data_IF_405358245660
#
_entry.id   IF_405358245660
#
_cell.length_a   1.000
_cell.length_b   1.000
_cell.length_c   1.000
_cell.angle_alpha   90.00
_cell.angle_beta   90.00
_cell.angle_gamma   90.00
#
_symmetry.space_group_name_H-M   'P 1'
#
loop_
_entity.id
_entity.type
_entity.pdbx_description
1 polymer ?
#
# COMPACT_ATOMS: atom_id res chain seq x y z
N UNK A 1 9.64 12.22 17.30
CA UNK A 1 9.81 12.71 15.82
C UNK A 1 8.57 13.01 15.16
N UNK A 2 8.78 13.59 14.35
CA UNK A 2 8.30 14.89 13.74
C UNK A 2 7.54 14.49 11.93
N UNK A 3 6.76 15.00 11.52
CA UNK A 3 6.04 14.12 10.23
C UNK A 3 5.62 15.89 9.56
N UNK A 4 6.27 16.03 8.39
CA UNK A 4 5.91 17.00 7.54
C UNK A 4 5.23 16.57 6.45
N UNK A 5 3.70 17.30 5.95
CA UNK A 5 3.34 17.13 4.84
C UNK A 5 2.98 18.44 4.18
N UNK A 6 3.66 18.39 2.40
CA UNK A 6 3.84 19.76 1.94
C UNK A 6 3.26 19.12 0.43
N UNK A 7 2.41 19.92 0.13
CA UNK A 7 1.60 19.57 -1.62
C UNK A 7 1.76 21.27 -2.68
N UNK A 8 1.54 20.35 -3.61
CA UNK A 8 1.29 21.78 -4.82
C UNK A 8 0.47 21.25 -5.85
N UNK A 9 -0.75 21.23 -6.08
CA UNK A 9 -1.81 21.07 -7.58
C UNK A 9 -1.21 21.19 -8.57
N UNK A 10 -0.18 22.26 -8.70
CA UNK A 10 0.38 22.49 -9.88
C UNK A 10 1.70 21.87 -10.49
N UNK A 11 2.03 20.88 -9.26
CA UNK A 11 3.77 20.83 -9.39
C UNK A 11 4.80 21.40 -9.46
N UNK A 12 4.65 21.97 -8.74
CA UNK A 12 5.60 23.27 -8.10
C UNK A 12 6.68 22.70 -6.77
N UNK A 13 7.13 21.69 -7.02
CA UNK A 13 8.09 21.14 -6.11
C UNK A 13 8.49 22.28 -5.02
N UNK A 14 8.91 23.88 -5.20
CA UNK A 14 9.47 24.58 -4.02
C UNK A 14 8.39 24.43 -3.59
N UNK A 15 7.29 24.61 -3.84
CA UNK A 15 5.90 25.53 -2.90
C UNK A 15 5.47 23.81 -2.21
N UNK A 16 5.66 22.73 -2.74
CA UNK A 16 5.77 21.25 -1.54
C UNK A 16 6.55 21.17 -0.52
N UNK A 17 7.46 21.86 -0.67
CA UNK A 17 8.32 21.45 0.35
C UNK A 17 8.66 23.07 0.74
N UNK A 18 7.79 24.20 0.65
CA UNK A 18 8.20 25.14 1.74
C UNK A 18 8.15 25.21 3.23
N UNK A 19 8.75 25.55 3.91
CA UNK A 19 8.81 25.40 5.14
C UNK A 19 9.11 24.36 5.20
N UNK A 20 9.64 23.01 4.74
CA UNK A 20 10.51 21.62 4.97
C UNK A 20 12.10 22.30 5.78
N UNK A 21 12.55 21.56 6.66
CA UNK A 21 13.66 22.20 7.20
C UNK A 21 14.38 20.86 7.51
N UNK A 22 15.66 20.47 7.49
CA UNK A 22 16.29 19.30 7.67
C UNK A 22 15.98 18.00 7.79
N UNK A 23 15.25 17.81 6.57
CA UNK A 23 14.75 16.10 6.86
C UNK A 23 15.81 15.15 6.84
N UNK A 24 15.55 13.96 7.22
CA UNK A 24 16.02 12.83 7.77
C UNK A 24 15.50 11.86 6.75
N UNK A 25 14.43 11.70 6.36
CA UNK A 25 13.84 11.14 5.15
C UNK A 25 12.43 12.05 4.21
N UNK A 26 12.63 12.09 2.82
CA UNK A 26 11.56 12.12 2.01
C UNK A 26 10.88 11.05 1.09
N UNK A 27 9.49 10.98 0.84
CA UNK A 27 8.96 10.43 0.40
C UNK A 27 8.00 11.21 -0.51
N UNK A 28 8.34 11.45 -2.13
CA UNK A 28 7.64 12.09 -2.77
C UNK A 28 6.50 11.20 -3.97
N UNK A 29 5.76 11.86 -4.00
CA UNK A 29 4.18 11.30 -4.97
C UNK A 29 4.20 12.34 -5.62
N UNK A 30 4.35 12.05 -7.07
CA UNK A 30 4.38 12.41 -8.06
C UNK A 30 3.13 12.19 -9.24
N UNK A 31 2.60 13.18 -10.20
CA UNK A 31 2.20 12.55 -11.85
C UNK A 31 3.28 12.01 -12.43
N UNK A 32 3.09 11.33 -13.46
CA UNK A 32 3.74 11.02 -14.03
C UNK A 32 4.19 11.67 -15.20
N UNK A 33 3.73 12.84 -15.25
CA UNK A 33 4.21 13.95 -16.61
C UNK A 33 5.54 14.56 -15.71
N UNK A 34 5.64 14.69 -14.42
CA UNK A 34 6.71 15.63 -13.94
C UNK A 34 7.50 15.05 -13.40
N UNK A 35 7.41 13.49 -12.78
CA UNK A 35 8.35 12.78 -11.94
C UNK A 35 9.38 12.86 -12.45
N UNK A 36 10.21 13.00 -13.11
CA UNK A 36 11.65 12.39 -13.33
C UNK A 36 12.15 13.86 -13.20
N UNK A 37 11.42 15.17 -13.46
CA UNK A 37 11.73 16.50 -13.01
C UNK A 37 11.68 16.31 -11.66
N UNK A 38 10.82 16.22 -11.09
CA UNK A 38 10.71 16.49 -9.64
C UNK A 38 11.41 15.47 -8.68
N UNK A 39 12.11 14.32 -9.34
CA UNK A 39 12.95 13.61 -8.46
C UNK A 39 14.33 14.15 -8.67
N UNK A 40 14.82 14.58 -9.65
CA UNK A 40 16.39 15.67 -10.00
C UNK A 40 15.92 17.03 -9.41
N UNK A 41 15.10 17.47 -9.52
CA UNK A 41 14.78 18.67 -8.65
C UNK A 41 14.85 18.50 -7.03
N UNK A 42 14.27 17.61 -6.38
CA UNK A 42 14.27 16.92 -4.88
C UNK A 42 15.89 16.86 -4.74
N UNK A 43 16.36 15.90 -5.48
CA UNK A 43 18.30 15.92 -4.88
C UNK A 43 18.96 16.83 -4.79
N UNK A 44 18.34 18.10 -6.11
CA UNK A 44 18.87 19.18 -5.77
C UNK A 44 18.89 20.04 -4.56
N UNK A 45 17.98 20.16 -4.30
CA UNK A 45 17.33 21.16 -3.02
C UNK A 45 17.50 20.30 -2.13
N UNK A 46 17.85 18.66 -1.63
CA UNK A 46 17.78 18.08 -1.13
C UNK A 46 18.66 16.92 -0.97
N UNK A 47 20.10 17.50 -1.40
CA UNK A 47 21.36 16.79 -1.34
C UNK A 47 21.33 15.77 0.08
N UNK A 48 21.81 14.52 0.07
CA UNK A 48 22.63 13.72 0.32
C UNK A 48 21.24 13.54 1.51
N UNK A 49 20.09 13.96 1.41
CA UNK A 49 18.65 13.37 2.23
C UNK A 49 18.77 11.74 1.72
N UNK A 50 17.90 11.16 2.63
CA UNK A 50 18.11 9.81 2.17
C UNK A 50 15.70 10.21 1.43
N UNK A 51 16.02 9.36 0.05
CA UNK A 51 14.56 9.88 -0.03
C UNK A 51 14.23 8.30 -1.52
N UNK A 52 12.80 8.55 -1.11
CA UNK A 52 12.06 7.29 -1.92
C UNK A 52 10.87 8.22 -2.60
N UNK A 53 10.44 7.63 -3.86
CA UNK A 53 9.16 8.49 -4.21
C UNK A 53 8.40 7.34 -5.56
N UNK A 54 7.08 7.19 -5.83
CA UNK A 54 6.97 6.84 -6.68
C UNK A 54 5.66 8.08 -7.53
N UNK A 55 5.18 7.31 -8.69
CA UNK A 55 3.92 7.90 -9.44
C UNK A 55 2.74 7.62 -8.33
N UNK A 56 1.95 8.64 -7.83
CA UNK A 56 0.84 8.07 -7.23
C UNK A 56 0.19 9.47 -6.49
N UNK A 57 -1.08 9.31 -6.32
CA UNK A 57 -1.94 10.25 -5.48
C UNK A 57 -1.37 10.37 -4.12
N UNK A 58 -1.43 11.38 -3.29
CA UNK A 58 -0.57 11.62 -2.17
C UNK A 58 -2.07 12.12 -1.07
N UNK A 59 -2.31 12.44 0.13
CA UNK A 59 -3.17 13.01 0.83
C UNK A 59 -2.39 13.71 2.54
N UNK A 60 -2.68 14.62 2.73
CA UNK A 60 -2.71 14.78 4.71
C UNK A 60 -4.56 14.53 4.84
N UNK A 61 -5.18 15.76 5.50
CA UNK A 61 -6.33 16.10 5.23
C UNK A 61 -7.14 16.61 4.16
N UNK A 62 -6.47 16.30 3.16
CA UNK A 62 -6.48 16.58 1.77
C UNK A 62 -5.89 15.51 0.60
N UNK A 63 -6.75 15.46 -0.21
CA UNK A 63 -6.42 14.86 -1.55
C UNK A 63 -5.39 15.45 -1.88
N UNK A 64 -4.29 15.11 -3.01
CA UNK A 64 -3.44 15.29 -3.93
C UNK A 64 -3.24 14.88 -5.46
N UNK A 65 -4.43 14.57 -5.93
CA UNK A 65 -4.62 13.75 -7.42
C UNK A 65 -3.83 14.12 -8.23
N UNK A 66 -3.46 15.69 -8.26
CA UNK A 66 -2.50 15.95 -9.41
C UNK A 66 -1.59 16.59 -8.68
N UNK A 67 -0.52 16.88 -9.73
CA UNK A 67 0.93 17.69 -9.19
C UNK A 67 1.60 17.12 -7.73
N UNK A 68 2.33 17.10 -7.18
CA UNK A 68 3.02 16.27 -5.94
C UNK A 68 2.77 16.57 -4.70
N UNK A 69 3.10 15.61 -4.08
CA UNK A 69 3.00 15.59 -2.29
C UNK A 69 4.30 15.13 -1.98
N UNK A 70 4.69 15.44 -1.20
CA UNK A 70 5.74 15.30 0.05
C UNK A 70 5.59 15.08 1.34
N UNK A 71 6.28 13.82 1.67
CA UNK A 71 6.22 13.34 3.45
C UNK A 71 7.20 13.38 3.42
N UNK A 72 7.81 14.07 4.65
CA UNK A 72 8.97 13.86 5.05
C UNK A 72 9.36 13.81 6.78
N UNK A 73 9.93 12.68 6.95
CA UNK A 73 10.37 12.82 8.55
C UNK A 73 11.38 13.53 9.32
N UNK A 74 11.08 13.91 10.38
CA UNK A 74 12.69 14.65 10.71
C UNK A 74 12.35 14.46 12.75
N UNK A 75 13.44 15.54 13.28
CA UNK A 75 13.57 15.73 14.34
C UNK A 75 13.34 14.04 15.24
N UNK A 76 14.18 13.35 15.43
CA UNK A 76 14.50 12.12 16.09
C UNK A 76 14.06 11.02 15.23
N UNK A 77 14.63 11.06 13.72
CA UNK A 77 14.51 9.80 12.83
C UNK A 77 16.00 9.90 12.75
N UNK A 78 16.27 8.38 12.08
CA UNK A 78 17.42 7.46 11.52
C UNK A 78 16.45 6.66 10.30
N UNK A 79 17.28 7.43 9.18
CA UNK A 79 16.71 6.25 7.57
C UNK A 79 18.05 6.17 7.14
N UNK A 80 17.19 5.14 5.73
CA UNK A 80 18.38 4.67 5.43
C UNK A 80 17.42 4.55 4.19
N UNK A 81 17.44 5.12 2.82
CA UNK A 81 16.58 4.43 1.55
C UNK A 81 17.69 3.82 0.24
N UNK A 82 17.14 2.77 0.05
CA UNK A 82 17.56 2.33 -1.18
C UNK A 82 16.91 1.72 -2.12
N UNK A 83 17.47 0.83 -2.88
CA UNK A 83 16.43 0.08 -4.50
C UNK A 83 16.95 -1.03 -4.24
N UNK A 84 16.23 -2.14 -4.54
CA UNK A 84 15.93 -3.76 -5.00
C UNK A 84 15.60 -3.57 -6.49
N UNK A 85 16.85 -3.71 -7.55
CA UNK A 85 16.74 -3.81 -9.19
C UNK A 85 15.90 -4.90 -9.45
N UNK A 86 15.12 -5.06 -10.81
CA UNK A 86 15.24 -6.54 -11.62
C UNK A 86 14.44 -7.39 -10.94
N UNK A 87 13.51 -6.94 -9.95
CA UNK A 87 12.05 -7.68 -9.22
C UNK A 87 11.48 -8.81 -10.00
N UNK A 88 11.30 -8.68 -11.27
CA UNK A 88 10.82 -9.75 -12.32
C UNK A 88 11.53 -10.53 -12.40
N UNK A 89 13.23 -10.29 -12.15
CA UNK A 89 14.05 -12.14 -12.75
C UNK A 89 14.48 -12.45 -11.62
N UNK A 90 15.23 -11.60 -10.70
CA UNK A 90 16.60 -11.67 -9.72
C UNK A 90 16.49 -10.51 -8.52
N UNK A 91 15.55 -10.65 -7.72
CA UNK A 91 15.56 -9.43 -6.74
C UNK A 91 16.54 -9.70 -5.60
N UNK A 92 16.57 -11.04 -5.03
CA UNK A 92 17.55 -11.36 -4.34
C UNK A 92 19.00 -11.12 -4.99
N UNK A 93 19.50 -10.50 -5.70
CA UNK A 93 20.84 -9.86 -6.26
C UNK A 93 21.11 -8.58 -5.51
N UNK A 94 20.28 -8.04 -5.32
CA UNK A 94 20.25 -6.92 -4.36
C UNK A 94 20.24 -6.83 -2.85
N UNK A 95 19.89 -7.89 -2.31
CA UNK A 95 19.12 -8.20 -1.05
C UNK A 95 20.73 -7.61 -0.16
N UNK A 96 22.14 -7.75 -0.01
CA UNK A 96 23.02 -7.59 0.53
C UNK A 96 22.46 -5.77 0.95
N UNK A 97 22.05 -5.08 -0.13
CA UNK A 97 21.55 -3.61 0.13
C UNK A 97 20.87 -3.08 1.31
N UNK A 98 19.72 -3.72 1.48
CA UNK A 98 19.03 -3.93 2.78
C UNK A 98 19.82 -4.44 3.83
N UNK A 99 20.48 -6.03 3.65
CA UNK A 99 21.07 -5.98 4.80
C UNK A 99 21.85 -4.93 5.76
N UNK A 100 22.64 -4.48 4.67
CA UNK A 100 23.70 -3.01 5.02
C UNK A 100 23.06 -2.40 5.30
N UNK A 101 21.87 -1.72 5.27
CA UNK A 101 21.06 -0.52 5.54
C UNK A 101 20.52 -0.92 6.80
N UNK A 102 19.79 -1.96 6.74
CA UNK A 102 19.83 -2.32 8.19
C UNK A 102 20.74 -2.89 9.25
N UNK A 103 22.06 -3.00 9.74
CA UNK A 103 22.86 -3.24 10.20
C UNK A 103 23.42 -1.74 10.23
N UNK A 104 23.26 -0.62 9.41
CA UNK A 104 23.75 1.09 10.03
C UNK A 104 23.10 1.48 10.69
N UNK A 105 21.45 1.04 10.38
CA UNK A 105 20.23 1.94 11.08
C UNK A 105 19.90 1.37 12.44
N UNK A 106 20.60 0.22 12.73
CA UNK A 106 20.50 -0.41 13.60
C UNK A 106 19.61 -0.84 14.50
N UNK A 107 18.62 -1.25 13.61
CA UNK A 107 16.79 -0.95 14.22
C UNK A 107 16.14 -2.42 15.03
N UNK A 108 15.39 -2.12 15.04
CA UNK A 108 14.44 -3.50 16.28
C UNK A 108 12.90 -3.38 15.63
N UNK A 109 12.67 -4.39 16.01
CA UNK A 109 10.43 -4.30 16.10
C UNK A 109 10.34 -3.61 16.78
N UNK A 110 10.82 -2.71 17.46
CA UNK A 110 9.89 -1.82 18.88
C UNK A 110 10.16 -0.56 18.23
N UNK A 111 11.60 -0.29 16.86
CA UNK A 111 11.46 1.13 16.81
C UNK A 111 11.90 1.63 15.28
N UNK A 112 11.38 0.57 14.62
CA UNK A 112 11.69 0.67 12.90
C UNK A 112 10.84 -0.02 12.31
N UNK A 113 10.69 0.76 11.05
CA UNK A 113 9.37 0.14 9.90
C UNK A 113 10.69 0.19 8.76
N UNK A 114 9.91 -0.91 8.12
CA UNK A 114 10.23 -0.68 6.65
C UNK A 114 9.41 -0.09 5.57
N UNK A 115 9.33 1.02 4.90
CA UNK A 115 8.36 1.61 4.32
C UNK A 115 8.93 1.30 2.89
N UNK A 116 7.89 0.42 2.02
CA UNK A 116 8.36 0.23 0.63
C UNK A 116 7.49 1.13 -0.78
N UNK A 117 7.79 1.22 -2.04
CA UNK A 117 7.21 1.14 -3.02
C UNK A 117 7.70 0.97 -4.09
N UNK A 118 6.68 0.33 -4.62
CA UNK A 118 7.41 -0.54 -5.81
C UNK A 118 6.45 -0.59 -7.39
N UNK A 119 7.17 -1.33 -8.52
CA UNK A 119 6.46 -1.19 -9.40
C UNK A 119 5.88 -1.92 -10.17
N UNK A 120 5.54 -2.97 -9.18
CA UNK A 120 4.95 -4.21 -9.26
C UNK A 120 5.88 -5.56 -9.14
N UNK A 121 4.93 -6.26 -9.41
CA UNK A 121 5.42 -7.89 -9.11
C UNK A 121 5.45 -7.98 -7.44
N UNK A 122 4.76 -7.57 -7.06
CA UNK A 122 4.93 -7.46 -5.61
C UNK A 122 4.71 -8.83 -4.65
N UNK A 123 4.48 -10.01 -5.00
CA UNK A 123 4.97 -11.44 -4.60
C UNK A 123 6.48 -11.51 -4.57
N UNK A 124 6.95 -11.34 -5.20
CA UNK A 124 8.87 -11.25 -5.58
C UNK A 124 9.65 -10.60 -4.59
N UNK A 125 9.00 -9.00 -4.69
CA UNK A 125 8.77 -8.04 -3.85
C UNK A 125 9.33 -8.58 -2.03
N UNK A 126 7.70 -8.51 -1.87
CA UNK A 126 7.30 -9.38 -0.17
C UNK A 126 8.38 -10.62 -0.22
N UNK A 127 8.70 -11.45 -0.77
CA UNK A 127 8.91 -12.32 -0.39
C UNK A 127 10.91 -11.78 -0.12
N UNK A 128 10.90 -11.22 -0.88
CA UNK A 128 12.61 -11.32 -1.22
C UNK A 128 12.96 -9.74 0.20
N UNK A 129 12.44 -8.80 0.29
CA UNK A 129 12.30 -7.76 1.54
C UNK A 129 11.99 -8.45 2.51
N UNK A 130 10.86 -9.18 3.00
CA UNK A 130 10.92 -9.90 4.38
C UNK A 130 11.22 -11.09 4.82
N UNK A 131 12.38 -11.66 3.66
CA UNK A 131 13.13 -12.65 4.14
C UNK A 131 14.11 -12.38 5.14
N UNK A 132 14.43 -11.14 4.82
CA UNK A 132 15.30 -10.36 5.87
C UNK A 132 15.05 -9.87 6.69
N UNK A 133 13.87 -9.04 6.91
CA UNK A 133 13.07 -8.18 7.83
C UNK A 133 12.94 -9.22 9.23
N UNK A 134 12.20 -10.60 8.38
CA UNK A 134 11.62 -11.26 9.46
C UNK A 134 12.62 -11.72 10.57
N UNK A 135 13.87 -11.67 10.49
CA UNK A 135 14.72 -12.00 11.71
C UNK A 135 14.99 -11.00 12.71
N UNK A 136 14.71 -9.93 12.65
CA UNK A 136 14.47 -8.97 13.47
C UNK A 136 13.14 -8.23 13.47
N UNK A 137 12.03 -9.06 13.32
CA UNK A 137 10.30 -9.11 13.46
C UNK A 137 10.37 -7.34 13.07
N UNK A 138 11.15 -7.08 12.07
CA UNK A 138 10.99 -5.75 11.66
C UNK A 138 9.28 -5.69 10.15
N UNK A 139 8.47 -4.79 10.91
CA UNK A 139 7.30 -4.99 10.42
C UNK A 139 7.67 -3.86 8.76
N UNK A 140 6.73 -4.43 7.40
CA UNK A 140 6.99 -3.41 6.43
C UNK A 140 5.52 -2.97 6.03
N UNK A 141 5.73 -1.90 5.82
CA UNK A 141 4.34 -1.56 5.12
C UNK A 141 4.31 -0.25 4.17
N UNK A 142 3.73 -0.55 3.08
CA UNK A 142 3.86 -0.02 1.80
C UNK A 142 2.99 -0.24 -0.01
N UNK A 143 4.08 -0.41 -0.59
CA UNK A 143 2.60 -0.68 -1.92
C UNK A 143 3.32 -0.27 -3.49
N UNK A 144 2.47 -0.74 -4.46
CA UNK A 144 2.48 -0.51 -5.68
C UNK A 144 2.23 0.93 -5.99
N UNK A 145 3.07 1.82 -6.46
CA UNK A 145 2.70 3.14 -7.20
C UNK A 145 1.97 3.00 -8.84
N UNK A 146 1.86 3.92 -9.07
CA UNK A 146 1.09 4.00 -10.35
C UNK A 146 2.44 4.23 -11.41
N UNK A 147 2.04 3.65 -12.80
CA UNK A 147 2.49 3.89 -14.10
C UNK A 147 4.15 3.33 -14.15
N UNK A 148 4.64 2.18 -13.01
CA UNK A 148 5.94 1.67 -13.23
C UNK A 148 6.82 1.89 -12.98
N UNK A 149 7.27 3.31 -12.41
CA UNK A 149 8.51 4.11 -12.17
C UNK A 149 8.05 4.35 -10.48
N UNK A 150 9.82 4.21 -9.72
CA UNK A 150 10.06 4.97 -8.41
C UNK A 150 11.09 4.80 -8.32
N UNK A 151 11.67 6.28 -7.38
CA UNK A 151 12.84 7.01 -7.11
C UNK A 151 13.57 6.44 -5.72
N UNK A 152 14.58 6.42 -6.05
CA UNK A 152 15.49 6.63 -5.04
C UNK A 152 16.57 7.55 -4.36
N UNK A 153 16.80 8.11 -3.83
CA UNK A 153 18.34 9.39 -3.73
C UNK A 153 18.57 9.71 -5.25
N UNK A 154 17.38 10.85 -6.05
CA UNK A 154 17.16 11.37 -7.05
C UNK A 154 17.96 10.30 -8.43
N UNK A 155 17.59 9.43 -8.31
CA UNK A 155 17.46 8.15 -9.36
C UNK A 155 16.41 7.51 -9.53
N UNK A 156 15.85 7.10 -10.75
CA UNK A 156 14.68 6.44 -11.45
C UNK A 156 14.71 5.14 -11.48
N UNK A 157 13.94 4.26 -11.44
CA UNK A 157 13.75 2.64 -11.94
C UNK A 157 12.60 2.22 -12.35
N UNK A 158 12.70 1.57 -12.90
CA UNK A 158 11.89 0.54 -13.84
C UNK A 158 11.98 -0.81 -13.30
N UNK A 159 11.19 -1.38 -13.20
CA UNK A 159 11.33 -3.17 -12.83
C UNK A 159 11.97 -2.99 -11.25
N UNK A 160 11.31 -2.39 -10.25
CA UNK A 160 12.14 -2.39 -8.85
C UNK A 160 11.40 -1.92 -7.48
N UNK A 161 11.89 -1.94 -6.65
CA UNK A 161 11.24 -1.79 -5.34
C UNK A 161 12.07 -0.75 -4.48
N UNK A 162 11.89 0.37 -4.39
CA UNK A 162 12.27 1.25 -3.23
C UNK A 162 11.90 1.03 -2.12
N UNK A 163 12.90 1.10 -1.07
CA UNK A 163 12.59 1.06 0.65
C UNK A 163 13.08 2.38 1.03
N UNK A 164 12.46 2.46 2.16
CA UNK A 164 13.08 3.53 3.22
C UNK A 164 13.07 2.94 4.69
N UNK A 165 14.48 2.41 5.62
CA UNK A 165 14.65 2.18 6.58
C UNK A 165 13.70 3.26 7.56
N UNK A 166 12.69 3.35 8.22
CA UNK A 166 12.96 4.60 9.09
C UNK A 166 12.88 3.79 10.60
N UNK A 167 13.77 4.60 11.55
CA UNK A 167 13.85 4.00 13.20
C UNK A 167 13.76 5.57 13.85
N UNK A 168 12.21 5.35 14.42
CA UNK A 168 12.31 6.44 15.57
C UNK A 168 13.05 6.53 17.38
N UNK A 169 13.83 7.27 17.16
CA UNK A 169 14.60 7.54 17.78
C UNK A 169 14.63 7.53 19.55
N UNK A 170 13.29 7.97 19.55
CA UNK A 170 12.19 8.33 20.44
C UNK A 170 11.33 7.61 21.19
N UNK A 171 11.25 6.77 20.49
CA UNK A 171 9.79 5.90 20.55
C UNK A 171 9.63 4.96 19.79
N UNK A 172 8.12 4.13 20.30
CA UNK A 172 7.65 3.17 19.40
C UNK A 172 7.67 3.22 17.79
N UNK A 173 7.69 2.07 17.12
CA UNK A 173 6.45 2.07 15.71
C UNK A 173 5.91 0.90 16.06
N UNK A 174 4.95 0.79 15.38
CA UNK A 174 3.80 0.17 15.15
C UNK A 174 3.03 -0.24 13.93
N UNK A 175 2.97 -1.26 13.27
CA UNK A 175 2.13 -1.45 11.80
C UNK A 175 0.97 -2.42 12.23
N UNK A 176 -0.01 -1.47 11.37
CA UNK A 176 -1.78 -2.11 11.00
C UNK A 176 -1.91 -2.72 9.72
N UNK A 177 -3.01 -3.28 9.70
CA UNK A 177 -3.68 -3.41 8.47
C UNK A 177 -5.07 -3.29 8.78
N UNK A 178 -6.14 -2.88 7.62
CA UNK A 178 -7.72 -2.79 8.48
C UNK A 178 -8.24 -3.23 6.59
N UNK A 179 -9.29 -4.13 7.32
CA UNK A 179 -10.08 -4.66 6.02
C UNK A 179 -11.27 -4.39 6.75
N UNK A 180 -12.15 -4.05 5.53
CA UNK A 180 -13.20 -3.48 5.36
C UNK A 180 -14.21 -4.53 5.07
N UNK A 181 -14.00 -5.59 4.81
CA UNK A 181 -15.18 -6.69 4.11
C UNK A 181 -14.97 -8.40 5.35
N UNK A 182 -16.04 -8.61 5.13
CA UNK A 182 -16.40 -10.17 5.94
C UNK A 182 -16.75 -11.15 4.98
N UNK A 183 -16.33 -12.60 5.12
CA UNK A 183 -16.70 -13.37 4.57
C UNK A 183 -18.76 -14.04 4.73
N UNK A 184 -19.23 -13.99 3.71
CA UNK A 184 -20.65 -14.34 3.71
C UNK A 184 -20.19 -15.84 3.62
N UNK A 185 -21.00 -16.46 5.04
CA UNK A 185 -20.99 -17.42 5.58
C UNK A 185 -21.10 -18.81 4.60
N UNK A 186 -21.87 -18.52 3.89
CA UNK A 186 -22.04 -20.10 2.61
C UNK A 186 -21.81 -20.01 1.51
N UNK A 187 -20.84 -19.26 1.24
CA UNK A 187 -20.06 -19.27 0.09
C UNK A 187 -19.22 -19.23 -0.42
N UNK A 188 -18.65 -20.89 -0.49
CA UNK A 188 -17.28 -21.08 -0.33
C UNK A 188 -17.07 -22.22 -2.15
N UNK A 189 -15.83 -21.49 -2.52
CA UNK A 189 -15.60 -22.13 -4.07
C UNK A 189 -14.49 -22.62 -3.71
N UNK A 190 -13.94 -23.91 -4.82
CA UNK A 190 -13.19 -24.51 -5.71
C UNK A 190 -12.68 -23.83 -6.84
N UNK A 191 -11.69 -22.70 -7.22
CA UNK A 191 -10.98 -22.58 -8.58
C UNK A 191 -10.78 -23.47 -9.09
N UNK A 192 -11.13 -23.15 -10.32
CA UNK A 192 -10.31 -24.30 -11.36
C UNK A 192 -10.61 -23.60 -13.22
N UNK A 193 -10.15 -24.34 -13.78
CA UNK A 193 -9.88 -23.26 -15.55
C UNK A 193 -9.35 -22.39 -15.21
N UNK A 194 -8.05 -22.16 -14.47
CA UNK A 194 -7.31 -20.68 -14.06
C UNK A 194 -6.35 -20.86 -14.88
N UNK A 195 -6.08 -19.54 -15.42
CA UNK A 195 -5.01 -18.92 -16.36
C UNK A 195 -4.24 -17.73 -15.66
N UNK A 196 -2.99 -18.31 -15.13
CA UNK A 196 -2.15 -17.64 -13.96
C UNK A 196 -2.07 -16.33 -14.45
N UNK A 197 -0.83 -16.80 -15.90
CA UNK A 197 -0.40 -14.90 -16.18
C UNK A 197 -1.81 -14.02 -16.83
N UNK A 198 -2.67 -14.54 -17.00
CA UNK A 198 -3.81 -13.27 -17.19
C UNK A 198 -4.48 -13.08 -16.17
N UNK A 199 -4.72 -14.14 -14.92
CA UNK A 199 -5.23 -13.70 -13.74
C UNK A 199 -6.69 -13.86 -13.87
N UNK A 200 -6.96 -15.12 -14.43
CA UNK A 200 -8.22 -15.52 -15.32
C UNK A 200 -8.91 -17.01 -14.09
N UNK A 201 -10.28 -16.47 -13.71
CA UNK A 201 -11.34 -17.61 -13.18
C UNK A 201 -12.07 -18.37 -14.23
N UNK A 202 -11.66 -19.05 -14.40
CA UNK A 202 -12.80 -20.23 -15.25
C UNK A 202 -14.22 -20.76 -14.96
N UNK A 203 -14.07 -21.14 -13.77
CA UNK A 203 -14.83 -22.10 -13.01
C UNK A 203 -14.48 -22.14 -11.50
N UNK A 204 -15.42 -22.29 -11.08
CA UNK A 204 -15.81 -22.11 -9.10
C UNK A 204 -16.80 -23.61 -8.95
N UNK A 205 -16.22 -23.79 -8.25
CA UNK A 205 -17.28 -25.57 -7.74
C UNK A 205 -17.49 -26.06 -9.67
N UNK A 206 -16.34 -26.39 -10.14
CA UNK A 206 -16.74 -26.61 -11.54
C UNK A 206 -18.14 -25.69 -12.70
N UNK A 207 -18.59 -24.79 -11.69
CA UNK A 207 -19.64 -23.93 -12.87
C UNK A 207 -18.93 -22.93 -13.34
N UNK A 208 -19.64 -22.07 -14.56
CA UNK A 208 -18.80 -20.99 -15.24
C UNK A 208 -18.66 -20.12 -13.81
N UNK A 209 -17.31 -19.13 -13.67
CA UNK A 209 -17.44 -17.83 -12.35
C UNK A 209 -18.27 -16.92 -12.66
N UNK A 210 -18.33 -16.43 -13.97
CA UNK A 210 -19.43 -15.17 -13.99
C UNK A 210 -20.87 -15.87 -13.81
N UNK A 211 -21.08 -17.25 -14.11
CA UNK A 211 -22.41 -17.46 -14.11
C UNK A 211 -22.88 -17.32 -12.12
N UNK A 212 -21.90 -18.35 -11.76
CA UNK A 212 -21.82 -18.49 -10.04
C UNK A 212 -21.68 -17.05 -9.31
N UNK A 213 -21.13 -15.81 -10.10
CA UNK A 213 -21.21 -14.66 -8.95
C UNK A 213 -22.42 -14.08 -8.90
N UNK A 214 -22.74 -13.66 -10.59
CA UNK A 214 -24.14 -13.22 -10.99
C UNK A 214 -25.34 -14.31 -10.33
N UNK A 215 -25.48 -15.80 -10.06
CA UNK A 215 -26.70 -16.24 -9.53
C UNK A 215 -26.32 -16.16 -8.29
N UNK A 216 -25.87 -16.16 -7.57
CA UNK A 216 -25.29 -15.54 -5.94
C UNK A 216 -26.13 -13.90 -5.55
N UNK A 217 -25.40 -13.05 -6.87
CA UNK A 217 -25.77 -11.93 -6.47
C UNK A 217 -27.01 -11.32 -7.09
N UNK A 218 -27.46 -12.02 -7.88
CA UNK A 218 -28.62 -11.31 -8.36
C UNK A 218 -28.15 -10.61 -9.10
N UNK A 219 -27.56 -10.28 -9.80
CA UNK A 219 -26.98 -9.16 -11.02
C UNK A 219 -26.95 -9.78 -12.60
N UNK A 220 -26.46 -8.42 -12.82
CA UNK A 220 -26.63 -8.26 -14.82
C UNK A 220 -24.55 -8.24 -14.89
N UNK A 221 -24.36 -8.99 -16.33
CA UNK A 221 -23.08 -8.79 -16.07
C UNK A 221 -22.65 -7.47 -16.65
N UNK A 222 -23.09 -6.72 -16.70
CA UNK A 222 -22.56 -5.01 -16.61
C UNK A 222 -22.08 -4.33 -15.24
N UNK A 223 -23.37 -4.77 -14.15
CA UNK A 223 -22.90 -4.74 -12.80
C UNK A 223 -21.69 -5.59 -11.97
N UNK A 224 -20.90 -6.49 -12.76
CA UNK A 224 -20.16 -7.48 -12.03
C UNK A 224 -18.94 -6.48 -11.27
N UNK A 225 -18.35 -5.92 -12.63
CA UNK A 225 -16.87 -5.25 -11.98
C UNK A 225 -17.27 -4.26 -10.83
N UNK A 226 -18.39 -2.91 -10.69
CA UNK A 226 -18.74 -2.26 -10.00
C UNK A 226 -19.04 -3.44 -8.25
N UNK A 227 -19.76 -4.52 -8.52
CA UNK A 227 -19.91 -5.19 -7.85
C UNK A 227 -19.00 -5.78 -6.76
N UNK A 228 -17.73 -6.06 -7.42
CA UNK A 228 -16.65 -6.05 -6.49
C UNK A 228 -15.99 -4.96 -5.66
N UNK A 229 -16.54 -3.88 -5.54
CA UNK A 229 -16.69 -2.82 -4.59
C UNK A 229 -17.35 -3.02 -3.22
N UNK A 230 -18.62 -3.73 -3.48
CA UNK A 230 -19.34 -4.38 -1.87
C UNK A 230 -19.08 -6.05 -2.31
N UNK A 231 -19.35 -6.65 -3.05
CA UNK A 231 -18.59 -8.13 -3.29
C UNK A 231 -17.28 -8.65 -3.74
N UNK A 232 -16.43 -8.47 -3.24
CA UNK A 232 -15.08 -9.00 -4.01
C UNK A 232 -14.91 -10.46 -3.09
N UNK A 233 -14.32 -11.58 -3.96
CA UNK A 233 -14.05 -12.90 -3.81
C UNK A 233 -13.05 -12.35 -2.59
N UNK A 234 -12.39 -13.41 -1.57
CA UNK A 234 -11.74 -13.52 -0.65
C UNK A 234 -10.75 -15.32 -1.01
N UNK A 235 -9.62 -14.90 -1.36
CA UNK A 235 -8.76 -16.12 -1.18
C UNK A 235 -8.15 -16.82 -0.03
N UNK A 236 -8.40 -17.81 0.67
CA UNK A 236 -8.07 -18.09 2.08
C UNK A 236 -6.59 -18.30 2.21
N UNK A 237 -6.26 -17.82 2.90
CA UNK A 237 -4.34 -18.56 3.26
C UNK A 237 -3.84 -18.46 4.29
N UNK A 238 -4.38 -19.96 5.28
CA UNK A 238 -4.25 -20.15 6.39
C UNK A 238 -5.91 -19.33 6.96
N UNK A 239 -5.77 -18.57 8.14
CA UNK A 239 -6.39 -17.67 8.86
C UNK A 239 -6.47 -16.37 8.14
N UNK A 240 -6.02 -15.89 7.27
CA UNK A 240 -6.16 -14.59 6.51
C UNK A 240 -6.59 -14.74 5.29
N UNK A 241 -7.44 -14.06 4.50
CA UNK A 241 -8.55 -13.47 3.62
C UNK A 241 -7.83 -12.56 2.66
N UNK A 242 -7.05 -13.15 1.20
CA UNK A 242 -6.66 -12.62 0.38
C UNK A 242 -7.21 -12.05 -0.60
N UNK A 243 -8.07 -10.30 -0.83
CA UNK A 243 -8.45 -9.87 -1.43
C UNK A 243 -8.89 -10.39 -2.96
N UNK A 244 -9.92 -10.50 -3.68
CA UNK A 244 -9.41 -11.11 -4.90
C UNK A 244 -10.53 -9.89 -5.90
N UNK A 245 -10.20 -9.16 -5.79
CA UNK A 245 -11.65 -8.19 -7.14
C UNK A 245 -11.07 -8.43 -8.41
N UNK A 246 -12.41 -8.18 -9.02
CA UNK A 246 -12.75 -8.62 -10.41
C UNK A 246 -12.09 -7.00 -11.40
N UNK A 247 -11.51 -7.09 -12.53
CA UNK A 247 -11.63 -6.53 -13.07
C UNK A 247 -12.38 -6.25 -14.70
N UNK A 248 -12.66 -7.60 -15.04
CA UNK A 248 -13.19 -7.37 -16.17
C UNK A 248 -13.89 -8.97 -16.25
N UNK A 249 -14.96 -8.83 -17.30
CA UNK A 249 -15.89 -10.25 -17.72
C UNK A 249 -14.91 -10.62 -19.16
N UNK A 250 -14.70 -11.86 -19.14
CA UNK A 250 -14.18 -12.57 -20.19
C UNK A 250 -14.85 -13.27 -20.86
N UNK A 251 -15.72 -13.13 -21.70
CA UNK A 251 -16.88 -14.71 -22.18
C UNK A 251 -17.41 -14.74 -20.73
N UNK A 252 -17.32 -16.44 -19.93
CA UNK A 252 -18.19 -16.81 -18.95
C UNK A 252 -16.86 -17.43 -17.51
N UNK A 253 -15.68 -16.71 -17.95
CA UNK A 253 -14.28 -16.45 -16.97
C UNK A 253 -14.73 -14.99 -16.34
N UNK A 254 -14.13 -14.75 -15.33
CA UNK A 254 -13.79 -13.28 -14.60
C UNK A 254 -11.90 -12.93 -14.27
N UNK A 255 -11.75 -12.09 -15.04
CA UNK A 255 -10.27 -11.73 -15.08
C UNK A 255 -10.32 -10.75 -13.33
N UNK A 256 -8.94 -11.20 -12.41
CA UNK A 256 -8.85 -10.36 -11.75
C UNK A 256 -7.59 -9.63 -11.17
N UNK A 257 -7.58 -8.53 -10.23
CA UNK A 257 -6.73 -8.37 -10.06
C UNK A 257 -5.38 -9.05 -9.48
N UNK A 258 -5.62 -10.10 -8.96
CA UNK A 258 -4.93 -10.88 -8.10
C UNK A 258 -4.76 -12.00 -8.80
N UNK A 259 -3.59 -13.07 -8.85
CA UNK A 259 -3.71 -14.25 -9.38
C UNK A 259 -4.27 -15.38 -8.88
N UNK A 260 -4.96 -16.33 -8.84
CA UNK A 260 -5.71 -17.76 -8.38
C UNK A 260 -5.56 -18.61 -9.11
N UNK A 261 -4.89 -19.45 -8.38
CA UNK A 261 -4.67 -20.84 -8.90
C UNK A 261 -6.02 -21.93 -8.90
N UNK A 262 -5.94 -23.37 -9.99
CA UNK A 262 -6.24 -24.10 -9.37
C UNK A 262 -6.05 -24.83 -7.96
N UNK A 263 -7.51 -25.30 -7.26
CA UNK A 263 -7.94 -25.75 -6.29
C UNK A 263 -7.51 -24.84 -4.90
N UNK A 264 -7.11 -23.32 -5.24
CA UNK A 264 -7.51 -22.45 -4.28
C UNK A 264 -8.67 -22.44 -3.81
N UNK A 265 -8.35 -21.95 -2.45
CA UNK A 265 -10.44 -21.92 -2.01
C UNK A 265 -10.54 -20.45 -2.06
N UNK A 266 -12.31 -19.88 -2.26
CA UNK A 266 -12.20 -18.80 -2.39
C UNK A 266 -13.44 -18.53 -1.89
N UNK A 267 -13.70 -17.32 -1.00
CA UNK A 267 -15.30 -17.29 0.03
C UNK A 267 -15.73 -15.91 -0.99
N UNK A 268 -16.89 -15.60 -0.67
CA UNK A 268 -17.21 -14.62 -1.32
C UNK A 268 -17.32 -14.02 0.02
N UNK A 269 -16.75 -12.52 -0.01
CA UNK A 269 -17.07 -11.13 0.62
C UNK A 269 -18.09 -10.03 0.75
N UNK A 270 -18.59 -9.86 1.96
CA UNK A 270 -19.26 -8.65 1.95
C UNK A 270 -18.74 -7.56 2.73
N UNK A 271 -19.23 -5.86 1.87
CA UNK A 271 -19.10 -5.29 2.70
C UNK A 271 -19.37 -4.96 4.19
N UNK A 272 -18.40 -4.59 5.13
CA UNK A 272 -18.87 -4.46 6.30
C UNK A 272 -19.00 -3.01 6.63
N UNK A 273 -19.39 -2.53 7.66
CA UNK A 273 -19.83 -1.38 8.67
C UNK A 273 -18.38 -0.91 8.54
N UNK A 274 -17.78 0.10 7.52
CA UNK A 274 -16.58 0.22 7.16
C UNK A 274 -16.21 1.50 8.38
N UNK A 275 -17.01 2.33 8.43
CA UNK A 275 -17.55 3.58 9.54
C UNK A 275 -16.55 2.85 11.26
N UNK A 276 -17.69 2.00 11.57
CA UNK A 276 -17.18 1.36 12.56
C UNK A 276 -15.73 0.60 12.57
N UNK A 277 -15.22 -0.14 11.62
CA UNK A 277 -14.24 -0.37 11.28
C UNK A 277 -13.21 0.34 11.50
N UNK A 278 -13.21 1.57 10.65
CA UNK A 278 -11.96 2.71 10.85
C UNK A 278 -12.04 3.26 12.49
N UNK A 279 -13.14 3.10 13.03
CA UNK A 279 -12.96 3.75 14.54
C UNK A 279 -12.48 2.84 15.13
N UNK A 280 -12.44 1.38 14.86
CA UNK A 280 -12.09 0.21 15.76
C UNK A 280 -10.51 0.50 15.63
N UNK A 281 -10.31 0.36 14.67
CA UNK A 281 -8.75 0.64 13.98
C UNK A 281 -8.20 1.76 14.77
N UNK A 282 -8.91 2.96 14.80
CA UNK A 282 -8.05 4.46 15.74
C UNK A 282 -8.44 3.91 16.83
N UNK A 283 -9.26 3.25 17.91
CA UNK A 283 -9.58 3.22 19.39
C UNK A 283 -8.36 2.29 19.39
N UNK A 284 -7.90 1.45 18.54
CA UNK A 284 -7.32 0.50 18.74
C UNK A 284 -5.08 0.90 19.07
N UNK A 285 -5.26 2.24 17.62
CA UNK A 285 -3.94 2.91 18.03
C UNK A 285 -3.54 3.69 19.50
N UNK A 286 -5.18 4.33 19.79
CA UNK A 286 -5.45 5.07 20.88
C UNK A 286 -4.99 4.17 22.43
N UNK A 287 -5.22 2.58 22.13
CA UNK A 287 -4.68 2.01 23.20
C UNK A 287 -3.40 1.60 22.89
N UNK A 288 -2.89 1.69 21.95
CA UNK A 288 -1.61 0.98 21.80
C UNK A 288 -0.47 2.16 21.94
N UNK A 289 -0.53 3.34 22.11
CA UNK A 289 -0.33 4.47 22.36
C UNK A 289 -0.28 5.18 22.87
N UNK A 290 0.57 6.22 23.58
CA UNK A 290 -0.20 6.91 24.76
C UNK A 290 -0.08 8.34 24.09
N UNK A 291 0.89 8.41 23.05
CA UNK A 291 0.79 10.00 22.11
C UNK A 291 1.38 9.43 21.01
N UNK A 292 0.72 9.48 19.64
CA UNK A 292 0.88 9.43 18.25
C UNK A 292 1.58 10.50 18.03
N UNK A 293 2.79 10.45 17.44
CA UNK A 293 3.82 11.99 17.13
C UNK A 293 3.56 11.57 14.89
N UNK A 294 3.02 10.67 14.73
CA UNK A 294 2.92 10.84 13.23
C UNK A 294 2.18 9.23 12.91
N UNK A 295 1.26 9.37 11.92
CA UNK A 295 1.01 8.14 10.92
C UNK A 295 1.56 8.50 9.80
N UNK A 296 1.76 7.16 8.76
CA UNK A 296 1.75 7.28 7.60
C UNK A 296 1.20 5.89 7.05
N UNK A 297 0.11 6.46 5.65
CA UNK A 297 -0.87 5.03 5.58
C UNK A 297 -0.71 5.04 3.96
N UNK A 298 -1.38 3.63 3.49
CA UNK A 298 -1.32 2.97 2.01
C UNK A 298 -2.73 2.63 2.38
N UNK A 299 -3.56 3.76 1.36
CA UNK A 299 -4.62 3.21 0.63
C UNK A 299 -5.13 2.38 -0.41
N UNK A 300 -5.74 1.38 -0.30
CA UNK A 300 -5.94 0.73 -2.00
C UNK A 300 -6.74 1.73 -2.72
N UNK A 301 -6.38 1.68 -4.24
CA UNK A 301 -7.34 2.78 -4.76
C UNK A 301 -8.57 2.11 -4.90
N UNK A 302 -8.99 1.14 -4.78
CA UNK A 302 -10.51 0.81 -4.71
C UNK A 302 -11.06 1.13 -3.64
N UNK A 303 -10.50 0.93 -2.63
CA UNK A 303 -10.82 1.48 -0.97
C UNK A 303 -11.01 2.86 -1.22
N UNK A 304 -10.54 3.73 -1.81
CA UNK A 304 -10.06 5.12 -2.07
C UNK A 304 -11.97 5.39 -2.93
N UNK A 305 -11.61 4.86 -3.83
CA UNK A 305 -12.54 4.83 -4.66
C UNK A 305 -13.97 5.04 -4.08
N UNK A 306 -14.20 3.89 -3.08
CA UNK A 306 -15.58 3.26 -2.65
C UNK A 306 -15.78 4.13 -1.34
N UNK A 307 -14.89 4.84 -0.70
CA UNK A 307 -15.25 6.09 0.43
C UNK A 307 -15.40 6.87 -0.10
N UNK A 308 -14.89 7.50 -1.19
CA UNK A 308 -15.46 8.81 -2.34
C UNK A 308 -16.74 8.88 -2.86
N UNK A 309 -17.23 7.58 -3.40
CA UNK A 309 -18.66 7.11 -4.11
C UNK A 309 -19.37 7.22 -2.58
N UNK A 310 -18.82 7.18 -1.51
CA UNK A 310 -20.00 7.38 -0.18
C UNK A 310 -19.69 8.39 0.21
N UNK A 311 -19.02 9.77 -0.09
CA UNK A 311 -18.74 10.68 0.39
C UNK A 311 -17.65 10.63 1.67
N UNK A 312 -17.08 9.54 2.24
CA UNK A 312 -16.67 9.29 2.99
C UNK A 312 -15.09 9.59 3.63
N UNK A 313 -14.46 9.39 2.72
CA UNK A 313 -12.93 9.68 2.38
C UNK A 313 -12.72 11.00 3.11
N UNK A 314 -12.84 12.18 3.16
CA UNK A 314 -12.71 13.33 3.53
C UNK A 314 -13.09 13.09 5.17
N UNK A 315 -14.26 12.92 5.77
CA UNK A 315 -14.40 11.81 7.16
C UNK A 315 -13.02 11.10 7.78
N UNK A 316 -13.10 10.20 6.89
CA UNK A 316 -11.76 9.20 7.35
C UNK A 316 -10.61 10.00 7.85
N UNK A 317 -10.13 11.06 6.46
CA UNK A 317 -8.84 11.59 6.59
C UNK A 317 -8.82 12.38 8.02
N UNK A 318 -10.16 13.13 7.97
CA UNK A 318 -10.08 14.14 9.28
C UNK A 318 -10.19 12.93 10.56
N UNK A 319 -10.72 11.95 10.60
CA UNK A 319 -10.43 11.09 11.62
C UNK A 319 -9.12 10.28 11.91
N UNK A 320 -8.42 10.36 10.95
CA UNK A 320 -6.80 9.28 10.87
C UNK A 320 -6.09 10.95 11.67
N UNK A 321 -6.43 12.06 11.20
CA UNK A 321 -5.62 13.16 11.59
C UNK A 321 -5.65 13.23 13.24
N UNK A 322 -6.67 13.14 13.54
CA UNK A 322 -6.61 13.55 15.31
C UNK A 322 -6.09 12.48 16.02
N UNK A 323 -4.85 11.30 15.57
CA UNK A 323 -4.35 10.44 16.10
C UNK A 323 -3.17 11.46 16.39
N UNK A 324 -3.30 12.08 15.29
CA UNK A 324 -1.37 13.15 15.14
C UNK A 324 -1.40 13.01 13.74
N UNK A 325 -0.04 13.83 13.84
CA UNK A 325 0.15 13.86 11.87
C UNK A 325 -0.45 13.11 11.08
N UNK A 326 -0.94 13.09 10.48
CA UNK A 326 -1.15 11.86 9.46
C UNK A 326 -0.97 12.10 7.99
N UNK A 327 -0.59 11.39 6.92
CA UNK A 327 -0.10 11.72 5.76
C UNK A 327 0.09 10.23 5.19
N UNK A 328 -0.23 10.12 3.37
CA UNK A 328 -0.18 8.62 3.05
C UNK A 328 -0.58 9.13 1.34
N UNK A 329 -0.29 7.71 0.56
CA UNK A 329 -0.62 7.61 -0.41
C UNK A 329 -1.77 6.64 -0.93
N UNK A 330 -2.46 6.96 -2.28
CA UNK A 330 -3.14 6.40 -2.74
C UNK A 330 -2.23 4.44 -3.78
N UNK A 331 -2.52 3.59 -3.39
CA UNK A 331 -1.70 2.67 -3.89
C UNK A 331 -2.28 1.85 -4.44
N UNK A 332 -1.52 1.23 -5.57
CA UNK A 332 -2.13 -0.20 -6.66
C UNK A 332 -2.32 -1.03 -6.01
N UNK A 333 -2.01 -1.39 -4.63
CA UNK A 333 -1.79 -2.63 -4.27
C UNK A 333 -1.00 -2.58 -2.99
N UNK A 334 -1.55 -2.91 -1.62
CA UNK A 334 -0.50 -2.49 -0.90
C UNK A 334 -0.36 -3.93 0.00
N UNK A 335 1.37 -3.29 0.92
CA UNK A 335 1.91 -4.00 1.52
C UNK A 335 1.82 -4.00 2.94
N UNK A 336 1.58 -5.66 3.22
CA UNK A 336 1.69 -5.62 4.90
C UNK A 336 2.72 -6.68 5.54
N UNK A 337 3.80 -6.61 5.98
CA UNK A 337 4.83 -7.88 6.45
C UNK A 337 5.44 -8.67 4.68
N UNK A 338 4.65 -9.87 4.88
CA UNK A 338 5.34 -11.23 3.83
C UNK A 338 3.82 -10.73 2.97
N UNK A 339 3.01 -9.86 3.06
CA UNK A 339 1.22 -10.01 2.96
C UNK A 339 1.17 -9.00 1.67
N UNK A 340 0.85 -9.41 0.13
CA UNK A 340 -0.05 -8.29 -0.49
C UNK A 340 -1.33 -8.54 -0.31
N UNK A 341 -2.14 -7.38 -0.01
CA UNK A 341 -3.39 -7.20 0.22
C UNK A 341 -4.08 -5.53 -0.54
N UNK A 342 -4.98 -5.80 -1.07
CA UNK A 342 -6.18 -5.38 -1.46
C UNK A 342 -7.06 -4.75 -0.68
N UNK A 343 -7.47 -3.44 -1.50
CA UNK A 343 -9.53 -2.99 -0.71
C UNK A 343 -8.86 -2.58 0.62
N UNK A 344 -7.93 -2.94 1.23
CA UNK A 344 -7.71 -2.48 3.01
C UNK A 344 -6.75 -0.97 2.68
N UNK A 345 -6.79 -1.20 4.05
CA UNK A 345 -5.50 0.36 4.59
C UNK A 345 -4.45 -0.43 5.24
N UNK A 346 -3.28 0.10 5.06
CA UNK A 346 -2.13 -0.58 5.70
C UNK A 346 -1.48 0.66 6.38
N UNK A 347 -0.91 0.63 7.64
CA UNK A 347 -0.54 1.70 8.04
C UNK A 347 0.66 1.61 9.53
N UNK A 348 1.72 2.70 9.17
CA UNK A 348 2.71 2.86 10.74
C UNK A 348 2.26 3.78 11.26
N UNK A 349 1.96 3.54 12.46
CA UNK A 349 2.08 4.60 13.59
C UNK A 349 3.36 4.84 14.49
N UNK A 350 4.10 5.91 14.77
CA UNK A 350 4.89 6.31 15.17
C UNK A 350 4.57 7.21 16.60
N UNK A 351 5.26 6.77 17.52
CA UNK A 351 5.12 7.55 19.14
C UNK A 351 6.08 8.80 19.11
#
# INVERSE_FOLDING_TARGET
MKQFFGMSRQGDLKEAVRGLSRPELIMMFSNDKQFESHVSELERIFPEVPSIGCIGMSYDTKVVEKGVGIVAFYDGVSAAANVLEQVSVMPVKYIERLEKDLKRIDGSQNDTVCIDLCTGNDACVLTTIYSVLKGKRISLVGGTGDAGKVSANGRIYEDAVVYALVKNRNGRVKAYKENIYHQMKDYRFIASQTDKANYVIGALNGRPAKQVYQDILHISEQDITTQTFKNPFGKLNGDDICIVSIKEVKGNALTCFRQVNDSDVLVLLELGNYKEIVHNTIRQIQQDFRQVSAVFSVNCLFRYLLFNQNHYFQEYLNDMSRLGSHAGFVGYGEHYNNRFVNQSMTCVVFE
#
